data_IF_132440566558
#
_entry.id   IF_132440566558
#
_cell.length_a   1.000
_cell.length_b   1.000
_cell.length_c   1.000
_cell.angle_alpha   90.00
_cell.angle_beta   90.00
_cell.angle_gamma   90.00
#
_symmetry.space_group_name_H-M   'P 1'
#
loop_
_entity.id
_entity.type
_entity.pdbx_description
1 polymer ?
#
# COMPACT_ATOMS: atom_id res chain seq x y z
N UNK A 1 4.84 -24.67 11.76
CA UNK A 1 4.03 -24.56 11.18
C UNK A 1 4.86 -23.41 9.92
N UNK A 2 4.74 -23.81 8.23
CA UNK A 2 4.97 -23.55 7.65
C UNK A 2 3.82 -21.92 7.26
N UNK A 3 4.20 -20.70 7.17
CA UNK A 3 3.11 -19.70 7.22
C UNK A 3 2.92 -19.84 5.84
N UNK A 4 1.47 -19.20 5.21
CA UNK A 4 0.72 -19.59 4.55
C UNK A 4 0.91 -18.29 3.78
N UNK A 5 0.74 -18.02 2.22
CA UNK A 5 1.37 -16.93 1.06
C UNK A 5 -0.22 -15.86 1.67
N UNK A 6 0.86 -14.80 1.79
CA UNK A 6 -0.24 -13.25 2.21
C UNK A 6 -0.18 -12.55 0.88
N UNK A 7 -1.61 -11.70 1.41
CA UNK A 7 -1.80 -10.69 0.48
C UNK A 7 -0.96 -9.17 1.04
N UNK A 8 -0.01 -8.59 0.95
CA UNK A 8 0.79 -7.72 1.82
C UNK A 8 0.29 -6.19 1.61
N UNK A 9 -0.15 -5.19 2.05
CA UNK A 9 -0.23 -4.40 1.93
C UNK A 9 0.58 -3.11 1.90
N UNK A 10 1.42 -2.72 1.13
CA UNK A 10 2.58 -1.96 0.48
C UNK A 10 2.33 -0.30 1.28
N UNK A 11 2.82 0.13 2.33
CA UNK A 11 1.95 1.80 2.85
C UNK A 11 3.53 2.28 2.82
N UNK A 12 3.50 3.55 2.21
CA UNK A 12 4.71 4.49 2.50
C UNK A 12 4.15 6.19 2.22
N UNK A 13 5.58 6.71 1.52
CA UNK A 13 5.29 8.25 1.38
C UNK A 13 4.20 8.41 -0.01
N UNK A 14 3.28 8.38 -0.42
CA UNK A 14 2.28 8.98 -1.75
C UNK A 14 2.69 9.99 -2.03
N UNK A 15 1.73 11.03 -1.40
CA UNK A 15 2.06 12.61 -1.21
C UNK A 15 2.51 13.23 -0.24
N UNK A 16 3.06 12.66 0.53
CA UNK A 16 4.03 13.77 1.45
C UNK A 16 5.29 13.50 0.78
N UNK A 17 5.85 14.66 1.33
CA UNK A 17 6.97 15.43 0.66
C UNK A 17 6.99 15.52 -0.31
N UNK A 18 5.80 15.97 -1.03
CA UNK A 18 5.89 15.88 -2.61
C UNK A 18 5.82 17.36 -2.74
N UNK A 19 4.69 18.33 -2.02
CA UNK A 19 4.13 19.52 -2.20
C UNK A 19 3.35 19.96 -3.52
N UNK A 20 2.55 18.57 -3.45
CA UNK A 20 1.79 18.53 -5.26
C UNK A 20 2.82 17.98 -6.19
N UNK A 21 3.75 17.78 -6.26
CA UNK A 21 4.77 17.78 -7.54
C UNK A 21 4.71 16.56 -7.86
N UNK A 22 4.08 16.14 -9.06
CA UNK A 22 3.70 15.03 -10.07
C UNK A 22 4.88 14.07 -10.05
N UNK A 23 6.45 14.55 -10.22
CA UNK A 23 7.07 14.03 -10.73
C UNK A 23 7.51 13.34 -9.10
N UNK A 24 7.23 13.96 -8.15
CA UNK A 24 7.71 13.37 -6.61
C UNK A 24 6.70 12.32 -6.38
N UNK A 25 5.41 12.59 -6.68
CA UNK A 25 4.40 11.70 -5.93
C UNK A 25 4.93 10.05 -7.23
N UNK A 26 5.21 10.40 -8.02
CA UNK A 26 5.54 9.24 -9.43
C UNK A 26 6.50 8.26 -8.87
N UNK A 27 7.97 8.99 -7.99
CA UNK A 27 9.05 8.25 -7.74
C UNK A 27 8.60 7.88 -6.22
N UNK A 28 6.98 8.58 -5.56
CA UNK A 28 6.92 7.43 -4.17
C UNK A 28 6.04 6.32 -4.48
N UNK A 29 5.14 6.77 -5.80
CA UNK A 29 4.57 5.18 -6.24
C UNK A 29 5.75 4.15 -6.65
N UNK A 30 6.40 4.95 -7.31
CA UNK A 30 7.70 3.88 -7.99
C UNK A 30 7.84 3.36 -6.68
N UNK A 31 8.53 3.96 -5.55
CA UNK A 31 9.64 3.12 -4.60
C UNK A 31 8.07 1.86 -3.38
N UNK A 32 7.26 2.26 -3.32
CA UNK A 32 6.35 1.05 -2.86
C UNK A 32 5.80 0.29 -4.33
N UNK A 33 5.74 0.46 -5.23
CA UNK A 33 5.38 -0.88 -6.28
C UNK A 33 6.46 -1.46 -6.54
N UNK A 34 7.99 -1.34 -6.15
CA UNK A 34 9.43 -1.78 -5.65
C UNK A 34 9.50 -2.94 -5.01
N UNK A 35 8.20 -2.90 -4.17
CA UNK A 35 8.50 -3.97 -3.03
C UNK A 35 7.76 -5.05 -4.17
N UNK A 36 6.72 -5.43 -5.13
CA UNK A 36 6.48 -6.21 -5.39
C UNK A 36 7.29 -7.54 -5.67
N UNK A 37 8.31 -6.98 -6.41
CA UNK A 37 9.08 -8.36 -6.74
C UNK A 37 9.80 -8.89 -5.75
N UNK A 38 10.28 -8.17 -4.50
CA UNK A 38 10.41 -8.69 -3.40
C UNK A 38 10.06 -9.44 -2.53
N UNK A 39 8.46 -9.23 -2.94
CA UNK A 39 7.93 -9.80 -2.11
C UNK A 39 7.05 -11.24 -2.54
N UNK A 40 7.22 -10.93 -3.90
CA UNK A 40 6.90 -12.33 -4.89
C UNK A 40 7.67 -13.17 -4.42
N UNK A 41 9.07 -12.87 -4.51
CA UNK A 41 10.41 -13.59 -4.09
C UNK A 41 10.57 -14.37 -2.88
N UNK A 42 9.31 -13.81 -2.06
CA UNK A 42 8.96 -14.58 -0.24
C UNK A 42 8.11 -15.32 -0.82
N UNK A 43 7.07 -15.56 -1.76
CA UNK A 43 6.42 -16.11 -1.76
C UNK A 43 4.75 -15.63 -1.78
N UNK A 44 4.72 -13.69 -1.29
CA UNK A 44 3.62 -12.94 -1.11
C UNK A 44 2.97 -12.30 -2.85
N UNK A 45 1.93 -11.90 -2.72
CA UNK A 45 1.49 -10.97 -3.13
C UNK A 45 1.55 -9.57 -2.82
N UNK A 46 1.98 -8.36 -3.26
CA UNK A 46 2.27 -7.28 -3.08
C UNK A 46 1.08 -6.60 -3.36
N UNK A 47 0.31 -5.63 -2.52
CA UNK A 47 -0.90 -4.50 -3.28
C UNK A 47 -0.43 -3.28 -3.03
N UNK A 48 -0.89 -2.00 -3.52
CA UNK A 48 -0.35 -0.90 -3.70
C UNK A 48 -2.45 -0.09 -3.64
N UNK A 49 -2.61 0.78 -2.67
CA UNK A 49 -3.68 1.57 -2.40
C UNK A 49 -4.53 2.18 -4.08
N UNK A 50 -2.97 3.06 -4.52
CA UNK A 50 -3.52 3.59 -5.52
C UNK A 50 -3.90 2.84 -6.90
N UNK A 51 -3.59 1.50 -6.87
CA UNK A 51 -3.62 0.55 -7.79
C UNK A 51 -5.37 0.38 -7.99
N UNK A 52 -5.87 0.32 -6.86
CA UNK A 52 -7.37 0.26 -6.95
C UNK A 52 -8.45 0.99 -6.94
N UNK A 53 -7.55 2.31 -6.20
CA UNK A 53 -8.32 3.89 -6.18
C UNK A 53 -8.52 4.95 -7.52
N UNK A 54 -7.07 4.43 -8.04
CA UNK A 54 -7.25 5.27 -9.64
C UNK A 54 -8.34 4.80 -10.34
N UNK A 55 -8.95 3.89 -10.47
CA UNK A 55 -10.13 3.09 -11.21
C UNK A 55 -11.21 3.28 -10.80
N UNK A 56 -11.63 3.50 -9.65
CA UNK A 56 -12.58 4.21 -9.03
C UNK A 56 -12.77 5.97 -9.31
N UNK A 57 -11.78 6.63 -8.71
CA UNK A 57 -11.29 7.80 -8.70
C UNK A 57 -11.81 8.38 -10.38
N UNK A 58 -11.10 7.79 -11.14
CA UNK A 58 -11.11 8.05 -12.72
C UNK A 58 -12.87 7.35 -13.57
N UNK A 59 -13.21 6.64 -12.71
CA UNK A 59 -15.24 5.91 -12.83
C UNK A 59 -16.11 7.62 -12.72
N UNK A 60 -15.19 7.83 -11.36
CA UNK A 60 -16.21 8.85 -10.64
C UNK A 60 -16.01 10.46 -11.61
N UNK A 61 -15.02 10.68 -12.44
CA UNK A 61 -15.14 11.47 -12.89
C UNK A 61 -13.73 12.41 -12.56
N UNK A 62 -12.96 12.02 -11.78
CA UNK A 62 -11.68 12.60 -11.25
C UNK A 62 -10.71 12.04 -12.34
N UNK A 63 -9.85 13.08 -12.26
CA UNK A 63 -8.39 12.98 -13.34
C UNK A 63 -7.24 13.70 -12.47
N UNK A 64 -7.28 13.96 -11.54
CA UNK A 64 -6.14 14.37 -10.20
C UNK A 64 -5.75 14.18 -9.14
N UNK A 65 -4.90 14.20 -8.47
CA UNK A 65 -4.42 14.54 -7.19
C UNK A 65 -5.45 15.97 -6.34
N UNK A 66 -5.59 16.49 -7.24
CA UNK A 66 -6.35 18.08 -6.58
C UNK A 66 -7.84 17.83 -6.89
N UNK A 67 -8.20 16.62 -7.68
CA UNK A 67 -10.09 16.44 -7.74
C UNK A 67 -10.50 16.21 -6.47
N UNK A 68 -11.92 16.73 -6.27
CA UNK A 68 -12.77 16.27 -5.16
C UNK A 68 -13.19 14.81 -5.29
N UNK A 69 -12.85 13.89 -5.73
CA UNK A 69 -13.08 12.31 -6.26
C UNK A 69 -12.15 11.91 -5.89
N UNK A 70 -10.48 12.51 -6.09
CA UNK A 70 -9.46 11.84 -5.03
C UNK A 70 -9.19 11.85 -3.77
N UNK A 71 -9.92 13.04 -3.51
CA UNK A 71 -9.94 13.18 -1.95
C UNK A 71 -11.08 12.71 -1.42
N UNK A 72 -12.56 11.97 -1.80
CA UNK A 72 -12.95 11.63 -1.58
C UNK A 72 -12.81 9.85 -1.20
N UNK A 73 -12.34 9.23 -2.48
CA UNK A 73 -12.52 7.79 -2.71
C UNK A 73 -10.66 7.46 -2.29
N UNK A 74 -10.16 7.91 -2.46
CA UNK A 74 -8.39 7.65 -2.31
C UNK A 74 -8.32 6.66 -0.87
N UNK A 75 -8.86 7.59 0.18
CA UNK A 75 -8.61 6.87 1.95
C UNK A 75 -9.72 5.60 1.88
N UNK A 76 -11.04 5.85 1.36
CA UNK A 76 -11.89 4.75 1.28
C UNK A 76 -11.84 3.59 0.72
N UNK A 77 -11.05 3.53 -0.28
CA UNK A 77 -10.51 2.51 -1.12
C UNK A 77 -9.34 1.63 -0.58
N UNK A 78 -8.53 2.42 -0.27
CA UNK A 78 -6.91 1.95 0.25
C UNK A 78 -7.66 0.94 2.05
N UNK A 79 -8.72 1.41 2.60
CA UNK A 79 -9.08 0.99 3.84
C UNK A 79 -9.63 -0.71 3.95
N UNK A 80 -10.53 -0.25 2.54
CA UNK A 80 -11.26 -1.60 2.06
C UNK A 80 -10.62 -2.27 1.53
N UNK A 81 -8.85 -2.28 1.14
CA UNK A 81 -8.28 -2.92 0.49
C UNK A 81 -7.33 -3.85 1.70
N UNK A 82 -6.60 -2.78 2.75
CA UNK A 82 -6.41 -2.94 3.99
C UNK A 82 -7.28 -4.13 4.44
N UNK A 83 -8.60 -3.89 4.35
CA UNK A 83 -9.07 -4.89 5.25
C UNK A 83 -9.39 -6.41 4.63
N UNK A 84 -8.92 -6.80 3.49
CA UNK A 84 -8.42 -7.83 2.77
C UNK A 84 -7.11 -8.49 3.06
N UNK A 85 -6.27 -7.15 2.87
CA UNK A 85 -4.85 -7.90 2.71
C UNK A 85 -4.66 -8.41 4.38
N UNK A 86 -3.66 -9.49 4.51
CA UNK A 86 -3.11 -10.44 5.82
C UNK A 86 -1.97 -9.73 6.21
N UNK A 87 -1.52 -8.80 5.90
CA UNK A 87 -0.35 -7.64 6.34
C UNK A 87 0.16 -6.44 5.70
N UNK A 88 0.78 -5.76 6.45
CA UNK A 88 1.25 -4.68 6.33
C UNK A 88 2.83 -4.22 5.96
N UNK A 89 3.38 -3.77 4.38
CA UNK A 89 4.42 -3.26 4.76
C UNK A 89 4.96 -1.92 5.07
N UNK A 90 5.16 -1.30 5.71
CA UNK A 90 5.34 0.21 6.10
C UNK A 90 7.13 -0.04 5.92
N UNK A 91 7.21 0.75 4.47
CA UNK A 91 8.41 1.35 3.51
C UNK A 91 8.95 2.63 4.83
N UNK A 92 10.16 3.05 4.15
CA UNK A 92 10.82 4.05 5.07
C UNK A 92 10.16 5.58 4.29
N UNK A 93 9.91 6.45 5.39
CA UNK A 93 9.55 7.98 5.20
C UNK A 93 8.53 8.13 5.62
N UNK A 94 8.38 9.21 5.92
CA UNK A 94 7.20 10.40 6.86
C UNK A 94 6.19 10.17 5.69
N UNK A 95 4.73 9.78 6.30
CA UNK A 95 3.85 9.41 5.60
C UNK A 95 2.40 9.25 6.63
N UNK A 96 1.79 10.32 6.99
CA UNK A 96 0.66 10.13 7.90
C UNK A 96 -0.73 9.21 7.16
N UNK A 97 -0.65 9.02 6.21
CA UNK A 97 -1.97 8.17 5.37
C UNK A 97 -1.43 6.63 5.69
N UNK A 98 0.03 6.22 5.88
CA UNK A 98 0.42 4.92 5.98
C UNK A 98 0.74 4.27 7.15
N UNK A 99 1.05 6.04 8.00
CA UNK A 99 0.72 5.58 9.37
C UNK A 99 -0.24 4.86 10.29
N UNK A 100 -1.59 6.10 9.28
CA UNK A 100 -2.76 5.33 9.85
C UNK A 100 -3.11 3.99 9.46
N UNK A 101 -2.47 3.76 7.87
CA UNK A 101 -3.02 2.44 7.49
C UNK A 101 -2.21 1.14 8.65
N UNK A 102 -0.85 1.40 9.59
CA UNK A 102 -0.61 0.72 10.04
C UNK A 102 -1.23 0.92 11.84
N UNK A 103 -1.56 1.76 12.08
CA UNK A 103 -2.66 2.00 13.03
C UNK A 103 -3.65 1.10 13.36
N UNK A 104 -4.31 1.20 11.93
CA UNK A 104 -5.77 0.33 11.55
C UNK A 104 -5.94 -1.04 11.62
N UNK A 105 -4.22 -1.15 10.88
CA UNK A 105 -3.70 -2.85 10.18
C UNK A 105 -3.77 -3.42 11.99
N UNK A 106 -2.84 -2.96 12.87
CA UNK A 106 -2.75 -3.11 14.63
C UNK A 106 -4.12 -3.44 15.31
N UNK A 107 -5.14 -2.55 14.82
CA UNK A 107 -6.05 -2.77 15.44
C UNK A 107 -7.08 -3.93 15.12
N UNK A 108 -7.22 -4.22 13.60
CA UNK A 108 -7.58 -5.42 12.75
C UNK A 108 -6.67 -6.75 13.47
N UNK A 109 -5.56 -6.79 14.10
CA UNK A 109 -4.62 -7.89 14.48
C UNK A 109 -3.90 -8.11 13.59
N UNK A 110 -3.76 -7.34 12.51
CA UNK A 110 -2.57 -7.70 11.46
C UNK A 110 -1.38 -7.15 11.71
N UNK A 111 -0.56 -7.58 10.79
CA UNK A 111 1.09 -7.66 11.41
C UNK A 111 1.21 -6.75 10.32
N UNK A 112 2.67 -5.50 11.05
CA UNK A 112 2.94 -4.52 10.81
C UNK A 112 4.67 -4.87 10.51
N UNK A 113 5.12 -4.65 9.42
CA UNK A 113 6.49 -5.06 8.63
C UNK A 113 7.11 -4.04 8.61
N UNK A 114 8.08 -3.53 9.14
CA UNK A 114 9.04 -2.21 9.01
C UNK A 114 10.17 -2.72 7.76
N UNK A 115 10.22 -3.67 7.60
CA UNK A 115 11.44 -4.31 6.85
C UNK A 115 10.98 -5.36 6.08
N UNK A 116 11.40 -5.68 4.85
CA UNK A 116 11.46 -6.99 3.44
C UNK A 116 11.73 -7.69 4.88
N UNK A 117 13.23 -7.82 5.71
CA UNK A 117 13.74 -8.89 6.63
C UNK A 117 12.93 -9.66 7.30
N UNK A 118 11.79 -8.92 8.16
CA UNK A 118 10.69 -9.23 8.68
C UNK A 118 9.81 -10.21 8.14
N UNK A 119 9.52 -9.87 6.73
CA UNK A 119 8.93 -10.42 6.08
C UNK A 119 8.91 -12.28 6.47
N UNK A 120 8.63 -12.63 6.56
CA UNK A 120 8.40 -14.27 6.40
C UNK A 120 8.68 -14.94 4.85
N UNK A 121 9.24 -16.03 4.65
CA UNK A 121 9.26 -16.43 3.24
C UNK A 121 8.74 -17.74 3.39
N UNK A 122 8.11 -18.14 2.42
CA UNK A 122 7.21 -18.97 2.29
C UNK A 122 7.43 -19.91 0.90
N UNK A 123 7.23 -21.13 0.41
CA UNK A 123 7.37 -21.49 -0.80
C UNK A 123 6.19 -21.06 -1.95
N UNK A 124 6.96 -20.64 -3.08
CA UNK A 124 6.07 -20.14 -3.96
C UNK A 124 4.85 -21.49 -4.11
N UNK A 125 3.85 -20.98 -4.09
CA UNK A 125 2.38 -21.33 -4.52
C UNK A 125 1.90 -20.65 -5.76
N UNK A 126 1.02 -21.98 -7.02
CA UNK A 126 0.41 -21.45 -8.04
C UNK A 126 -0.61 -20.86 -7.95
#
# INVERSE_FOLDING_TARGET
>A
MTTESMLVLVSGPYLSGTDGDEEKIRANLARMEAMALPLLEKGHLAAVGEWLSWPVIAAAGGDSHASEQFARYQYPVAHRLLAKCDAVLRIPGASRGADLECELATELGKPVYHSLDEVPSVPDQP
#
